data_IF_502999880978
#
_entry.id   IF_502999880978
#
_cell.length_a   1.000
_cell.length_b   1.000
_cell.length_c   1.000
_cell.angle_alpha   90.00
_cell.angle_beta   90.00
_cell.angle_gamma   90.00
#
_symmetry.space_group_name_H-M   'P 1'
#
loop_
_entity.id
_entity.type
_entity.pdbx_description
1 polymer ?
#
# COMPACT_ATOMS: atom_id res chain seq x y z
N UNK A 1 -44.38 -71.02 -39.45
CA UNK A 1 -43.43 -69.92 -38.42
C UNK A 1 -44.08 -68.92 -38.36
N UNK A 2 -45.21 -68.51 -37.97
CA UNK A 2 -45.98 -67.16 -37.33
C UNK A 2 -45.83 -66.87 -36.00
N UNK A 3 -45.74 -67.74 -34.85
CA UNK A 3 -46.14 -67.84 -33.62
C UNK A 3 -45.02 -67.10 -33.21
N UNK A 4 -43.87 -66.77 -33.04
CA UNK A 4 -42.48 -66.35 -32.65
C UNK A 4 -42.71 -64.81 -32.39
N UNK A 5 -43.13 -64.65 -33.36
CA UNK A 5 -43.09 -62.67 -33.28
C UNK A 5 -43.74 -61.50 -32.67
N UNK A 6 -44.84 -62.48 -32.37
CA UNK A 6 -46.16 -61.69 -31.29
C UNK A 6 -45.73 -61.63 -30.14
N UNK A 7 -45.47 -62.64 -29.48
CA UNK A 7 -44.65 -62.86 -28.11
C UNK A 7 -43.51 -61.85 -27.82
N UNK A 8 -42.82 -61.45 -28.25
CA UNK A 8 -41.68 -60.49 -28.56
C UNK A 8 -42.24 -59.32 -28.38
N UNK A 9 -42.92 -58.41 -29.51
CA UNK A 9 -43.53 -57.14 -29.62
C UNK A 9 -44.43 -57.00 -27.88
N UNK A 10 -45.30 -57.85 -27.31
CA UNK A 10 -46.04 -57.99 -26.15
C UNK A 10 -45.17 -57.87 -25.28
N UNK A 11 -44.18 -58.50 -24.76
CA UNK A 11 -43.01 -58.48 -23.97
C UNK A 11 -42.29 -57.16 -23.98
N UNK A 12 -41.88 -56.55 -25.22
CA UNK A 12 -41.40 -55.50 -25.43
C UNK A 12 -42.10 -53.44 -24.84
N UNK A 13 -43.60 -54.05 -25.16
CA UNK A 13 -44.22 -53.20 -24.47
C UNK A 13 -44.81 -53.39 -23.23
N UNK A 14 -44.91 -54.67 -22.54
CA UNK A 14 -44.72 -54.73 -21.33
C UNK A 14 -43.71 -54.04 -20.46
N UNK A 15 -42.55 -54.50 -21.08
CA UNK A 15 -41.30 -54.12 -20.36
C UNK A 15 -41.31 -51.98 -20.27
N UNK A 16 -41.55 -51.97 -21.72
CA UNK A 16 -41.98 -50.09 -21.67
C UNK A 16 -42.60 -49.57 -20.66
N UNK A 17 -43.71 -50.42 -20.79
CA UNK A 17 -45.06 -49.47 -19.80
C UNK A 17 -44.16 -50.08 -18.21
N UNK A 18 -43.72 -50.78 -17.79
CA UNK A 18 -43.52 -51.21 -16.23
C UNK A 18 -41.92 -50.00 -16.09
N UNK A 19 -41.13 -49.55 -17.48
CA UNK A 19 -40.43 -48.32 -17.18
C UNK A 19 -40.65 -47.43 -17.05
N UNK A 20 -41.67 -46.78 -18.54
CA UNK A 20 -42.09 -45.75 -17.72
C UNK A 20 -43.13 -45.64 -16.47
N UNK A 21 -43.63 -46.65 -15.86
CA UNK A 21 -44.60 -46.55 -14.25
C UNK A 21 -43.16 -46.37 -13.21
N UNK A 22 -41.68 -46.72 -13.29
CA UNK A 22 -40.77 -46.95 -12.56
C UNK A 22 -40.23 -45.08 -12.65
N UNK A 23 -40.38 -44.88 -13.70
CA UNK A 23 -39.69 -43.50 -14.09
C UNK A 23 -40.78 -42.26 -13.44
N UNK A 24 -41.75 -42.77 -13.69
CA UNK A 24 -43.14 -41.85 -13.06
C UNK A 24 -42.91 -42.04 -11.92
N UNK A 25 -42.91 -42.91 -10.68
CA UNK A 25 -42.48 -43.21 -9.70
C UNK A 25 -41.63 -42.46 -8.97
N UNK A 26 -40.45 -42.93 -9.84
CA UNK A 26 -39.31 -42.11 -9.28
C UNK A 26 -39.37 -40.18 -9.19
N UNK A 27 -39.79 -40.08 -10.52
CA UNK A 27 -40.10 -38.29 -10.64
C UNK A 27 -41.36 -37.79 -9.27
N UNK A 28 -42.31 -38.71 -9.18
CA UNK A 28 -42.89 -38.25 -8.26
C UNK A 28 -42.65 -38.48 -6.37
N UNK A 29 -41.60 -39.17 -6.78
CA UNK A 29 -40.73 -39.65 -5.44
C UNK A 29 -39.97 -38.41 -4.93
N UNK A 30 -38.77 -38.20 -6.49
CA UNK A 30 -38.32 -36.74 -6.47
C UNK A 30 -38.85 -35.71 -6.15
N UNK A 31 -39.83 -35.51 -6.73
CA UNK A 31 -40.63 -34.17 -6.72
C UNK A 31 -41.35 -33.97 -5.17
N UNK A 32 -41.53 -34.82 -4.62
CA UNK A 32 -41.86 -34.91 -2.88
C UNK A 32 -40.29 -34.32 -1.94
N UNK A 33 -39.69 -35.05 -2.08
CA UNK A 33 -38.67 -34.66 -1.37
C UNK A 33 -37.94 -33.42 -1.74
N UNK A 34 -38.26 -32.90 -3.09
CA UNK A 34 -37.90 -31.45 -3.32
C UNK A 34 -38.55 -30.17 -2.96
N UNK A 35 -40.05 -30.63 -2.44
CA UNK A 35 -40.98 -30.12 -1.82
C UNK A 35 -40.51 -30.04 -0.34
N UNK A 36 -40.40 -31.26 0.42
CA UNK A 36 -39.92 -30.91 1.97
C UNK A 36 -38.59 -30.48 1.51
N UNK A 37 -37.25 -30.56 1.44
CA UNK A 37 -36.67 -29.85 1.49
C UNK A 37 -36.92 -28.10 1.10
N UNK A 38 -37.19 -27.75 0.33
CA UNK A 38 -37.90 -26.09 0.14
C UNK A 38 -38.45 -25.88 1.02
N UNK A 39 -39.59 -26.79 1.87
CA UNK A 39 -40.03 -26.46 2.90
C UNK A 39 -39.30 -25.82 4.04
N UNK A 40 -38.49 -26.92 4.43
CA UNK A 40 -37.49 -26.93 5.42
C UNK A 40 -36.43 -25.65 5.13
N UNK A 41 -35.71 -25.09 3.90
CA UNK A 41 -34.84 -24.67 3.85
C UNK A 41 -35.35 -22.82 3.85
N UNK A 42 -36.70 -22.80 3.38
CA UNK A 42 -37.61 -21.73 3.54
C UNK A 42 -38.03 -21.33 4.20
N UNK A 43 -38.39 -22.36 5.24
CA UNK A 43 -39.43 -21.98 6.44
C UNK A 43 -40.77 -22.05 5.78
N UNK A 44 -41.24 -22.83 4.98
CA UNK A 44 -42.64 -22.59 4.10
C UNK A 44 -43.64 -23.13 4.75
N UNK A 45 -44.92 -22.84 5.21
CA UNK A 45 -45.79 -23.21 6.51
C UNK A 45 -45.68 -23.81 7.40
N UNK A 46 -44.58 -23.00 8.07
CA UNK A 46 -43.75 -23.43 9.82
C UNK A 46 -44.78 -22.03 10.37
N UNK A 47 -45.54 -22.29 11.24
CA UNK A 47 -46.02 -21.76 12.52
C UNK A 47 -44.60 -20.64 13.14
N UNK A 48 -44.74 -19.78 13.23
CA UNK A 48 -44.04 -18.49 13.72
C UNK A 48 -43.62 -18.59 15.21
N UNK A 49 -43.52 -19.97 15.98
CA UNK A 49 -43.28 -20.08 17.29
C UNK A 49 -41.32 -19.95 17.78
N UNK A 50 -41.12 -19.38 18.90
CA UNK A 50 -40.18 -18.90 19.21
C UNK A 50 -39.85 -20.01 19.98
N UNK A 51 -38.71 -20.33 20.05
CA UNK A 51 -37.89 -21.54 20.29
C UNK A 51 -36.15 -21.06 21.18
N UNK A 52 -36.22 -21.50 22.17
CA UNK A 52 -34.36 -21.10 22.48
C UNK A 52 -33.22 -21.95 21.99
N UNK A 53 -32.88 -21.79 20.71
CA UNK A 53 -31.90 -23.15 20.55
C UNK A 53 -30.42 -22.53 21.29
N UNK A 54 -29.52 -23.53 22.16
CA UNK A 54 -28.34 -23.45 22.43
C UNK A 54 -27.16 -24.73 21.51
N UNK A 55 -26.00 -23.44 21.30
CA UNK A 55 -25.02 -24.20 20.58
C UNK A 55 -24.13 -24.73 21.55
N UNK A 56 -23.62 -25.61 21.84
CA UNK A 56 -22.50 -26.25 23.30
C UNK A 56 -21.22 -26.99 21.92
N UNK A 57 -20.36 -26.45 22.85
CA UNK A 57 -19.01 -26.81 22.40
C UNK A 57 -17.76 -25.66 22.66
N UNK A 58 -16.32 -25.96 22.76
CA UNK A 58 -15.76 -25.39 22.44
C UNK A 58 -15.21 -24.29 21.56
N UNK A 59 -15.50 -25.35 19.92
CA UNK A 59 -14.87 -24.75 18.55
C UNK A 59 -16.11 -25.62 17.90
N UNK A 60 -17.44 -24.50 17.34
CA UNK A 60 -18.66 -25.03 16.75
C UNK A 60 -18.77 -24.99 15.30
N UNK A 61 -18.30 -25.77 14.71
CA UNK A 61 -18.41 -26.35 13.80
C UNK A 61 -19.93 -25.76 12.97
N UNK A 62 -19.37 -26.10 11.34
CA UNK A 62 -21.36 -26.10 10.36
C UNK A 62 -21.73 -27.70 10.77
N UNK A 63 -20.83 -28.49 10.93
CA UNK A 63 -21.28 -29.80 11.04
C UNK A 63 -21.97 -29.93 12.53
N UNK A 64 -21.58 -29.44 13.61
CA UNK A 64 -22.44 -29.13 15.11
C UNK A 64 -23.21 -28.33 14.95
N UNK A 65 -23.23 -27.29 14.28
CA UNK A 65 -24.70 -26.59 13.83
C UNK A 65 -25.47 -26.99 13.33
N UNK A 66 -25.19 -27.80 11.83
CA UNK A 66 -26.34 -28.68 11.66
C UNK A 66 -26.87 -30.05 12.84
N UNK A 67 -26.29 -30.38 13.41
CA UNK A 67 -26.53 -31.14 13.89
C UNK A 67 -27.42 -31.18 15.28
N UNK A 68 -26.68 -29.94 16.21
CA UNK A 68 -27.68 -29.25 17.59
C UNK A 68 -29.07 -28.72 16.74
N UNK A 69 -29.07 -28.02 15.86
CA UNK A 69 -30.29 -27.77 14.74
C UNK A 69 -31.17 -28.82 14.54
N UNK A 70 -30.55 -29.97 14.01
CA UNK A 70 -31.18 -31.07 13.74
C UNK A 70 -31.73 -31.82 14.74
N UNK A 71 -31.36 -32.03 15.89
CA UNK A 71 -31.50 -32.77 17.48
C UNK A 71 -32.66 -31.38 17.79
N UNK A 72 -32.80 -30.19 17.77
CA UNK A 72 -33.51 -29.38 18.35
C UNK A 72 -34.93 -29.10 17.78
N UNK A 73 -35.17 -30.11 16.56
CA UNK A 73 -36.06 -30.09 15.36
C UNK A 73 -36.49 -28.64 14.91
N UNK A 74 -35.43 -27.93 14.75
CA UNK A 74 -35.89 -26.55 14.10
C UNK A 74 -35.73 -27.06 12.56
N UNK A 75 -34.75 -27.62 12.12
CA UNK A 75 -34.19 -28.09 11.12
C UNK A 75 -34.35 -29.54 10.48
N UNK A 76 -35.20 -29.92 9.14
CA UNK A 76 -35.09 -31.57 8.68
C UNK A 76 -34.26 -32.32 8.35
N UNK A 77 -33.26 -31.36 7.43
CA UNK A 77 -32.52 -31.77 6.10
C UNK A 77 -30.94 -31.33 6.83
N UNK A 78 -30.20 -31.91 7.87
CA UNK A 78 -28.78 -31.09 8.10
C UNK A 78 -27.92 -31.27 6.84
N UNK A 79 -28.06 -32.07 6.24
CA UNK A 79 -26.68 -32.40 4.73
C UNK A 79 -27.06 -30.87 4.10
N UNK A 80 -28.62 -30.96 3.77
CA UNK A 80 -29.02 -30.22 2.70
C UNK A 80 -28.64 -28.65 3.43
N UNK A 81 -28.67 -28.47 4.87
CA UNK A 81 -28.59 -27.25 5.59
C UNK A 81 -26.99 -26.76 5.17
N UNK A 82 -25.96 -28.18 5.27
CA UNK A 82 -24.56 -27.90 5.24
C UNK A 82 -24.03 -27.42 3.96
N UNK A 83 -24.89 -28.17 2.83
CA UNK A 83 -24.84 -27.77 1.36
C UNK A 83 -25.34 -26.62 0.90
N UNK A 84 -26.37 -25.76 1.83
CA UNK A 84 -26.72 -24.51 1.63
C UNK A 84 -25.76 -23.61 2.08
N UNK A 85 -25.22 -24.15 3.35
CA UNK A 85 -24.18 -22.71 3.60
C UNK A 85 -23.14 -22.48 3.07
N UNK A 86 -22.70 -23.98 2.30
CA UNK A 86 -21.05 -24.45 1.28
C UNK A 86 -21.63 -23.59 0.09
N UNK A 87 -22.90 -23.57 -0.59
CA UNK A 87 -23.01 -22.94 -1.52
C UNK A 87 -23.00 -21.24 -1.54
N UNK A 88 -23.33 -20.86 -0.64
CA UNK A 88 -23.53 -19.18 0.59
C UNK A 88 -22.17 -18.92 0.51
N UNK A 89 -21.15 -19.85 0.74
CA UNK A 89 -19.65 -19.54 0.78
C UNK A 89 -19.61 -18.62 2.65
N UNK A 90 -20.50 -19.57 3.27
CA UNK A 90 -20.90 -19.58 4.62
C UNK A 90 -20.48 -21.08 5.68
N UNK A 91 -19.63 -21.68 4.66
CA UNK A 91 -19.33 -22.98 5.65
C UNK A 91 -17.70 -22.56 6.55
N UNK A 92 -17.01 -21.46 5.85
CA UNK A 92 -15.90 -20.81 6.35
C UNK A 92 -16.18 -19.88 7.65
N UNK A 93 -17.21 -19.80 8.16
CA UNK A 93 -18.12 -18.73 9.72
C UNK A 93 -17.19 -19.66 10.78
N UNK A 94 -16.36 -18.79 11.20
CA UNK A 94 -16.62 -19.27 12.91
C UNK A 94 -17.90 -19.39 13.65
N UNK A 95 -18.81 -20.40 14.01
CA UNK A 95 -19.61 -20.21 15.10
C UNK A 95 -19.40 -20.12 16.81
N UNK A 96 -20.14 -19.95 17.44
CA UNK A 96 -19.98 -19.57 18.63
C UNK A 96 -20.81 -20.46 19.13
N UNK A 97 -20.41 -20.79 20.69
CA UNK A 97 -21.61 -21.27 21.60
C UNK A 97 -22.16 -20.00 21.93
N UNK A 98 -23.40 -20.36 21.95
CA UNK A 98 -24.68 -19.29 22.82
C UNK A 98 -25.69 -19.95 22.41
N UNK A 99 -26.84 -18.99 23.39
CA UNK A 99 -28.31 -19.05 23.02
C UNK A 99 -29.15 -18.34 22.49
N UNK A 100 -29.84 -18.69 21.39
CA UNK A 100 -30.38 -17.75 20.43
C UNK A 100 -32.11 -18.07 20.92
N UNK A 101 -32.65 -17.16 20.68
CA UNK A 101 -34.49 -17.00 20.66
C UNK A 101 -34.59 -17.11 18.74
N UNK A 102 -34.88 -18.91 18.48
CA UNK A 102 -35.06 -19.13 16.88
C UNK A 102 -36.86 -19.17 17.24
N UNK A 103 -37.51 -18.07 15.47
CA UNK A 103 -38.24 -18.44 14.90
C UNK A 103 -38.50 -19.37 14.50
N UNK A 104 -39.44 -20.49 14.32
CA UNK A 104 -39.45 -21.69 13.58
C UNK A 104 -39.99 -21.45 12.09
N UNK A 105 -40.57 -19.86 11.69
CA UNK A 105 -40.54 -19.53 10.37
C UNK A 105 -38.93 -19.23 9.75
N UNK A 106 -37.87 -19.23 10.42
CA UNK A 106 -37.03 -18.66 10.03
C UNK A 106 -35.91 -19.86 9.22
N UNK A 107 -36.28 -19.33 7.45
CA UNK A 107 -35.28 -20.46 6.87
C UNK A 107 -33.33 -20.62 6.94
N UNK A 108 -32.77 -21.20 6.36
CA UNK A 108 -31.48 -21.36 6.62
C UNK A 108 -30.49 -20.36 6.59
N UNK A 109 -30.54 -19.28 5.57
CA UNK A 109 -30.21 -18.30 5.78
C UNK A 109 -30.18 -17.24 6.96
N UNK A 110 -31.74 -17.41 7.70
CA UNK A 110 -31.52 -16.33 8.24
C UNK A 110 -31.31 -17.27 10.05
N UNK A 111 -31.04 -18.34 9.63
CA UNK A 111 -30.35 -19.85 11.07
C UNK A 111 -28.91 -19.45 11.04
N UNK A 112 -28.24 -19.19 9.58
CA UNK A 112 -26.58 -19.02 9.61
C UNK A 112 -26.43 -18.04 10.33
N UNK A 113 -27.20 -16.59 9.71
CA UNK A 113 -27.10 -15.58 9.95
C UNK A 113 -26.85 -14.93 11.51
N UNK A 114 -28.15 -15.52 12.23
CA UNK A 114 -28.48 -15.36 13.83
C UNK A 114 -26.69 -16.24 14.58
N UNK A 115 -26.63 -17.52 14.11
CA UNK A 115 -25.83 -18.46 15.00
C UNK A 115 -23.86 -17.88 14.61
N UNK A 116 -24.07 -17.11 13.16
CA UNK A 116 -23.04 -16.05 13.37
C UNK A 116 -22.51 -15.00 14.20
N UNK A 117 -21.32 -15.16 14.28
CA UNK A 117 -20.96 -13.97 15.61
C UNK A 117 -21.15 -12.58 14.41
N UNK A 118 -22.22 -11.41 15.03
CA UNK A 118 -21.92 -10.29 14.15
C UNK A 118 -20.97 -9.94 14.46
N UNK A 119 -20.38 -10.08 13.20
CA UNK A 119 -18.58 -9.61 13.07
C UNK A 119 -19.16 -8.28 13.71
N UNK A 120 -18.05 -7.67 14.29
CA UNK A 120 -18.37 -6.48 15.26
C UNK A 120 -17.75 -5.31 14.09
N UNK A 121 -18.58 -4.80 13.85
CA UNK A 121 -18.21 -3.95 12.65
C UNK A 121 -16.96 -3.07 12.57
N UNK A 122 -15.98 -3.62 11.39
CA UNK A 122 -14.66 -2.87 12.21
C UNK A 122 -14.87 -1.47 11.44
N UNK A 123 -14.66 -0.90 12.88
CA UNK A 123 -14.73 0.63 12.17
C UNK A 123 -13.20 1.39 11.52
N UNK A 124 -13.86 1.68 10.73
CA UNK A 124 -12.78 1.95 9.46
C UNK A 124 -12.02 4.03 10.15
N UNK A 125 -10.68 3.65 10.01
CA UNK A 125 -10.16 4.61 10.64
C UNK A 125 -9.43 5.59 9.40
N UNK A 126 -10.07 6.50 9.36
CA UNK A 126 -9.17 7.20 7.62
C UNK A 126 -8.04 8.16 8.29
N UNK A 127 -6.84 7.82 7.85
CA UNK A 127 -5.49 8.47 8.29
C UNK A 127 -5.05 8.79 6.78
N UNK A 128 -4.91 10.40 6.82
CA UNK A 128 -3.97 11.17 6.03
C UNK A 128 -2.19 11.08 6.01
N UNK A 129 -1.56 10.58 5.53
CA UNK A 129 -0.30 10.68 5.36
C UNK A 129 0.07 12.06 4.13
N UNK A 130 0.42 13.27 4.73
CA UNK A 130 1.18 13.93 4.36
C UNK A 130 1.79 14.04 3.31
N UNK A 131 2.15 14.58 2.35
CA UNK A 131 3.86 14.96 1.10
C UNK A 131 5.01 15.20 2.61
N UNK A 132 6.03 14.54 1.83
CA UNK A 132 7.08 14.52 2.38
C UNK A 132 7.51 14.22 4.16
N UNK A 133 6.61 13.37 4.46
CA UNK A 133 6.85 12.39 5.61
C UNK A 133 7.80 11.61 5.82
N UNK A 134 8.60 11.57 6.61
CA UNK A 134 9.34 10.30 6.80
C UNK A 134 8.78 9.24 7.05
N UNK A 135 9.50 8.13 7.40
CA UNK A 135 8.90 7.02 7.51
C UNK A 135 8.63 7.11 9.26
N UNK A 136 9.67 8.23 10.06
CA UNK A 136 9.14 8.18 11.51
C UNK A 136 8.10 9.13 11.75
N UNK A 137 7.66 10.11 10.69
CA UNK A 137 6.40 10.59 11.22
C UNK A 137 5.09 9.89 10.39
N UNK A 138 5.44 9.13 9.56
CA UNK A 138 4.27 7.85 9.13
C UNK A 138 4.01 7.06 10.49
N UNK A 139 5.15 6.46 11.40
CA UNK A 139 4.85 5.47 12.14
C UNK A 139 4.48 6.29 13.53
N UNK A 140 4.78 7.34 13.84
CA UNK A 140 4.54 8.06 15.03
C UNK A 140 2.64 8.41 14.59
N UNK A 141 2.27 8.80 13.33
CA UNK A 141 0.61 9.61 12.61
C UNK A 141 0.19 7.94 12.95
N UNK A 142 0.35 6.91 12.63
CA UNK A 142 -0.80 5.67 12.66
C UNK A 142 -0.68 5.35 13.90
N UNK A 143 0.55 5.29 14.73
CA UNK A 143 0.63 4.40 16.34
C UNK A 143 -0.40 5.66 16.98
N UNK A 144 -0.26 6.71 16.97
CA UNK A 144 -0.94 8.05 17.59
C UNK A 144 -2.54 7.99 17.44
N UNK A 145 -2.98 6.95 16.35
CA UNK A 145 -4.32 6.75 16.00
C UNK A 145 -4.92 5.45 16.60
N UNK A 146 -3.70 4.76 17.29
CA UNK A 146 -4.22 3.60 17.74
C UNK A 146 -3.82 2.09 17.26
N UNK A 147 -3.13 2.43 15.80
CA UNK A 147 -2.93 1.85 14.49
C UNK A 147 -1.60 0.67 14.78
N UNK A 148 -1.17 -0.09 14.96
CA UNK A 148 0.06 -1.01 14.80
C UNK A 148 0.79 -0.62 16.17
N UNK A 149 1.87 -0.67 16.39
CA UNK A 149 3.07 -0.64 17.49
C UNK A 149 4.52 0.43 16.60
N UNK A 150 5.54 0.86 17.20
CA UNK A 150 6.46 1.26 16.63
C UNK A 150 7.28 0.20 16.38
N UNK A 151 7.54 -0.88 17.29
CA UNK A 151 8.41 -1.66 16.91
C UNK A 151 7.69 -2.97 15.37
N UNK A 152 6.54 -3.16 15.03
CA UNK A 152 5.45 -4.02 14.48
C UNK A 152 6.01 -2.96 13.27
N UNK A 153 6.00 -1.56 12.91
CA UNK A 153 6.26 -1.20 12.06
C UNK A 153 7.68 -1.34 11.14
N UNK A 154 8.90 -1.24 12.36
CA UNK A 154 9.84 -1.43 12.10
C UNK A 154 10.52 -2.47 12.03
N UNK A 155 9.78 -3.62 12.08
CA UNK A 155 9.97 -4.74 11.58
C UNK A 155 9.89 -5.06 10.19
N UNK A 156 8.79 -4.40 9.82
CA UNK A 156 7.76 -4.77 8.58
C UNK A 156 8.47 -3.74 7.71
N UNK A 157 8.95 -2.68 7.64
CA UNK A 157 9.93 -1.71 7.40
C UNK A 157 11.05 -1.99 6.77
N UNK A 158 12.14 -2.63 7.77
CA UNK A 158 13.35 -2.95 7.83
C UNK A 158 14.00 -4.51 7.85
N UNK A 159 13.16 -5.10 8.42
CA UNK A 159 13.80 -6.84 8.68
C UNK A 159 12.53 -7.86 7.92
N UNK A 160 11.30 -7.48 7.45
CA UNK A 160 10.51 -8.56 6.76
C UNK A 160 10.78 -8.58 5.69
N UNK A 161 10.71 -10.23 5.32
CA UNK A 161 11.06 -10.62 3.88
C UNK A 161 10.48 -10.08 2.72
N UNK A 162 10.92 -9.45 1.64
CA UNK A 162 10.07 -9.04 0.58
C UNK A 162 9.40 -10.32 -0.60
N UNK A 163 9.44 -11.92 -0.22
CA UNK A 163 8.60 -12.96 -0.47
C UNK A 163 7.45 -13.11 0.39
N UNK A 164 6.82 -12.71 0.77
CA UNK A 164 6.02 -12.47 2.22
C UNK A 164 4.71 -11.26 2.12
N UNK A 165 3.52 -11.50 2.29
CA UNK A 165 3.12 -10.27 2.54
C UNK A 165 3.68 -9.48 3.59
N UNK A 166 3.91 -7.80 3.51
CA UNK A 166 2.62 -7.02 2.75
C UNK A 166 3.49 -6.92 0.72
N UNK A 167 4.57 -7.61 0.17
CA UNK A 167 5.41 -6.54 -0.52
C UNK A 167 5.22 -7.80 -1.97
N UNK A 168 4.26 -8.60 -2.03
CA UNK A 168 3.77 -9.77 -3.24
C UNK A 168 2.30 -8.77 -3.91
N UNK A 169 2.48 -8.50 -4.89
CA UNK A 169 1.48 -8.03 -5.77
C UNK A 169 1.05 -9.20 -6.68
N UNK A 170 0.01 -10.09 -7.31
CA UNK A 170 0.11 -10.91 -7.56
C UNK A 170 0.72 -12.24 -7.59
N UNK A 171 1.17 -12.54 -6.06
CA UNK A 171 2.16 -13.84 -5.99
C UNK A 171 3.29 -13.75 -5.96
N UNK A 172 3.70 -12.36 -6.67
CA UNK A 172 5.54 -11.77 -6.58
C UNK A 172 5.35 -10.52 -6.16
N UNK A 173 6.61 -10.65 -5.78
CA UNK A 173 7.40 -9.59 -5.48
C UNK A 173 7.13 -8.19 -6.10
N UNK A 174 7.11 -7.21 -5.71
CA UNK A 174 6.97 -5.24 -6.38
C UNK A 174 7.92 -5.57 -6.99
N UNK A 175 7.85 -5.14 -8.20
CA UNK A 175 8.80 -4.70 -9.48
C UNK A 175 10.05 -3.81 -8.93
N UNK A 176 9.57 -2.62 -8.40
CA UNK A 176 10.38 -1.69 -7.46
C UNK A 176 10.92 -1.81 -6.24
N UNK A 177 10.55 -3.36 -5.82
CA UNK A 177 11.25 -3.65 -4.20
C UNK A 177 12.43 -4.54 -5.03
N UNK A 178 12.36 -5.25 -6.37
CA UNK A 178 13.85 -5.79 -7.01
C UNK A 178 14.95 -5.21 -6.44
N UNK A 179 15.97 -5.93 -5.59
CA UNK A 179 17.03 -5.45 -6.00
C UNK A 179 16.96 -4.47 -4.47
N UNK A 180 15.85 -3.67 -3.82
CA UNK A 180 16.39 -2.95 -3.21
C UNK A 180 16.53 -3.77 -1.07
N UNK A 181 17.90 -3.10 -0.53
CA UNK A 181 18.03 -3.74 0.39
C UNK A 181 18.45 -2.43 1.49
N UNK A 182 18.48 -2.79 2.59
CA UNK A 182 19.00 -1.65 3.25
C UNK A 182 20.45 -1.54 3.48
N UNK A 183 20.58 -0.18 2.21
CA UNK A 183 22.00 0.16 1.78
C UNK A 183 22.64 0.23 3.30
N UNK A 184 24.34 0.51 3.08
CA UNK A 184 25.09 0.78 4.28
C UNK A 184 24.96 1.95 4.37
N UNK A 185 24.49 2.68 5.68
CA UNK A 185 24.47 3.92 6.35
C UNK A 185 22.71 4.52 6.01
N UNK A 186 21.77 3.36 5.69
CA UNK A 186 20.39 3.65 5.26
C UNK A 186 19.90 3.76 6.43
N UNK A 187 18.72 4.68 7.12
CA UNK A 187 18.23 4.17 8.27
C UNK A 187 16.62 3.28 8.12
N UNK A 188 16.05 4.08 6.73
CA UNK A 188 15.00 2.74 6.74
C UNK A 188 15.25 2.45 4.97
N UNK A 189 15.11 0.97 4.68
CA UNK A 189 14.33 0.52 3.90
C UNK A 189 13.48 0.35 2.95
N UNK A 190 12.44 1.02 3.25
CA UNK A 190 11.35 1.82 2.78
C UNK A 190 10.98 3.01 2.49
N UNK A 191 12.16 3.98 2.85
CA UNK A 191 11.91 5.26 3.03
C UNK A 191 11.82 5.86 1.47
N UNK A 192 10.72 6.19 1.32
CA UNK A 192 10.28 7.00 0.28
C UNK A 192 9.67 6.10 -0.66
N UNK A 193 9.27 4.73 -0.51
CA UNK A 193 8.98 4.20 -0.93
C UNK A 193 7.39 3.94 -0.42
N UNK A 194 7.10 4.87 0.95
CA UNK A 194 5.88 4.79 1.67
C UNK A 194 4.49 5.75 0.52
N UNK A 195 4.15 5.49 -0.13
CA UNK A 195 3.18 6.66 -1.42
C UNK A 195 2.17 7.84 -0.31
N UNK A 196 2.55 9.08 -0.18
CA UNK A 196 1.16 9.71 0.56
C UNK A 196 -0.10 9.75 -0.08
N UNK A 197 -0.89 9.71 0.85
CA UNK A 197 -2.53 9.43 0.24
C UNK A 197 -3.37 9.15 1.81
N UNK A 198 -4.60 9.58 1.35
CA UNK A 198 -5.29 9.12 2.26
C UNK A 198 -5.68 7.30 2.69
N UNK A 199 -5.44 7.22 3.59
CA UNK A 199 -6.00 5.38 3.92
C UNK A 199 -6.84 5.24 5.19
N UNK A 200 -7.43 3.95 4.43
CA UNK A 200 -8.71 3.86 5.26
C UNK A 200 -8.46 2.32 5.79
N UNK A 201 -7.82 2.41 7.51
CA UNK A 201 -7.61 1.01 7.72
C UNK A 201 -8.47 0.86 8.89
N UNK A 202 -8.77 -0.20 9.50
CA UNK A 202 -9.34 -0.76 10.67
C UNK A 202 -8.98 -0.27 12.13
N UNK A 203 -9.48 -0.53 13.09
CA UNK A 203 -9.22 0.02 14.06
C UNK A 203 -8.87 -1.39 14.88
N UNK A 204 -9.23 -2.30 14.63
CA UNK A 204 -8.41 -4.11 15.14
C UNK A 204 -7.77 -4.71 14.09
N UNK A 205 -6.67 -5.27 14.43
CA UNK A 205 -5.66 -6.07 13.74
C UNK A 205 -5.23 -6.96 15.07
N UNK A 206 -5.79 -8.18 14.10
CA UNK A 206 -4.96 -9.70 15.34
C UNK A 206 -3.29 -10.30 14.96
N UNK A 207 -2.29 -9.78 15.13
CA UNK A 207 -1.32 -10.66 15.16
C UNK A 207 -1.55 -12.02 15.26
N UNK A 208 -0.59 -12.91 14.62
CA UNK A 208 -0.72 -14.30 14.68
C UNK A 208 0.48 -14.64 16.19
N UNK A 209 0.41 -15.58 16.34
CA UNK A 209 1.33 -16.55 17.83
C UNK A 209 2.26 -16.24 17.29
N UNK A 210 3.54 -15.60 18.20
CA UNK A 210 4.78 -15.22 18.20
C UNK A 210 5.12 -14.36 17.62
N UNK A 211 4.24 -13.42 16.89
CA UNK A 211 4.26 -12.46 16.17
C UNK A 211 5.03 -10.91 16.94
N UNK A 212 5.91 -10.07 16.58
CA UNK A 212 5.72 -8.88 17.14
C UNK A 212 4.70 -8.05 17.36
N UNK A 213 3.89 -7.47 18.24
CA UNK A 213 2.70 -6.76 18.56
C UNK A 213 2.62 -5.79 17.52
N UNK A 214 1.20 -5.73 16.74
CA UNK A 214 1.50 -4.67 16.15
C UNK A 214 1.66 -5.14 14.30
N UNK A 215 2.21 -6.37 14.58
CA UNK A 215 3.23 -6.48 12.94
C UNK A 215 1.64 -6.58 11.88
N UNK A 216 0.45 -7.24 12.18
CA UNK A 216 -0.59 -7.72 11.61
C UNK A 216 -0.91 -6.10 11.16
N UNK A 217 -1.20 -4.97 11.86
CA UNK A 217 -1.67 -3.86 11.68
C UNK A 217 -0.46 -3.09 10.52
N UNK A 218 0.74 -2.81 11.10
CA UNK A 218 1.19 -2.64 9.85
C UNK A 218 1.81 -3.14 8.73
N UNK A 219 1.49 -4.53 8.48
CA UNK A 219 1.54 -5.19 6.94
C UNK A 219 0.73 -4.31 6.67
N UNK A 220 -0.47 -4.50 6.88
CA UNK A 220 -1.98 -3.90 6.31
C UNK A 220 -1.51 -2.44 5.96
N UNK A 221 -1.14 -1.60 6.77
CA UNK A 221 -0.58 -0.16 5.92
C UNK A 221 0.25 -0.03 4.67
N UNK A 222 1.40 -0.81 5.46
CA UNK A 222 2.56 -1.00 4.38
C UNK A 222 1.57 -1.43 3.13
N UNK A 223 1.46 -2.15 3.20
CA UNK A 223 0.63 -3.07 1.74
C UNK A 223 -0.33 -2.12 1.12
N UNK A 224 -0.88 -1.25 1.59
CA UNK A 224 -2.16 -0.44 1.30
C UNK A 224 -0.87 0.81 0.71
N UNK A 225 -0.01 1.59 1.14
CA UNK A 225 0.80 1.98 0.70
C UNK A 225 1.82 2.12 -0.31
N UNK A 226 2.45 0.43 -1.17
CA UNK A 226 3.18 0.01 -1.62
C UNK A 226 2.14 -0.09 -2.79
N UNK A 227 0.56 -0.62 -2.58
CA UNK A 227 -0.39 -1.14 -3.50
C UNK A 227 -0.09 0.28 -4.21
N UNK A 228 -0.82 1.60 -3.84
CA UNK A 228 -0.17 3.08 -4.29
C UNK A 228 0.70 3.74 -4.63
N UNK A 229 1.44 3.31 -4.26
CA UNK A 229 2.73 3.27 -4.95
C UNK A 229 3.41 2.74 -6.30
N UNK A 230 2.59 1.45 -6.30
CA UNK A 230 2.57 0.79 -7.66
C UNK A 230 1.65 1.10 -9.11
N UNK A 231 0.40 1.42 -8.33
CA UNK A 231 0.13 2.50 -8.95
C UNK A 231 -0.34 3.98 -9.60
N UNK A 232 1.11 4.18 -9.11
CA UNK A 232 1.10 5.90 -9.60
C UNK A 232 2.26 5.93 -9.87
N UNK A 233 3.35 4.81 -9.98
CA UNK A 233 4.94 5.01 -10.34
C UNK A 233 5.13 3.58 -11.40
N UNK A 234 5.30 3.65 -12.54
CA UNK A 234 5.38 2.56 -13.79
C UNK A 234 6.67 2.24 -13.73
N UNK A 235 6.58 1.32 -13.90
CA UNK A 235 8.41 1.02 -14.69
C UNK A 235 8.51 1.02 -15.94
N UNK A 236 7.79 2.00 -17.10
CA UNK A 236 8.07 2.16 -17.95
C UNK A 236 8.01 3.56 -17.86
N UNK A 237 8.37 4.61 -16.39
CA UNK A 237 8.82 6.24 -16.76
C UNK A 237 10.16 5.52 -16.58
N UNK A 238 10.74 4.81 -16.24
CA UNK A 238 12.30 4.41 -15.75
C UNK A 238 12.98 4.65 -17.54
N UNK A 239 12.21 3.83 -18.43
CA UNK A 239 12.45 3.64 -19.95
C UNK A 239 12.17 5.19 -20.36
N UNK A 240 11.56 6.15 -20.25
CA UNK A 240 11.16 7.09 -20.98
C UNK A 240 12.48 8.19 -20.07
N UNK A 241 12.55 8.45 -19.00
CA UNK A 241 13.93 8.14 -18.40
C UNK A 241 14.96 8.64 -19.26
N UNK A 242 15.43 7.50 -19.23
CA UNK A 242 16.85 6.91 -20.05
C UNK A 242 16.71 7.73 -21.66
N UNK A 243 15.63 7.83 -21.90
CA UNK A 243 15.21 8.49 -23.66
C UNK A 243 15.31 9.71 -23.52
N UNK A 244 14.85 10.21 -21.80
CA UNK A 244 15.26 11.67 -21.68
C UNK A 244 16.50 12.38 -21.39
N UNK A 245 17.12 11.59 -20.56
CA UNK A 245 18.48 11.75 -20.10
C UNK A 245 19.66 11.70 -21.52
N UNK A 246 19.33 10.80 -22.39
CA UNK A 246 19.92 10.24 -23.95
C UNK A 246 19.86 11.52 -24.75
N UNK A 247 18.57 12.34 -24.48
CA UNK A 247 18.87 13.63 -25.19
C UNK A 247 18.76 14.80 -24.88
N UNK A 248 19.19 14.94 -23.32
CA UNK A 248 19.38 16.34 -22.94
C UNK A 248 20.64 16.26 -22.22
N UNK A 249 21.14 15.28 -21.52
CA UNK A 249 22.42 14.67 -20.85
C UNK A 249 23.00 13.58 -21.04
N UNK A 250 23.23 13.11 -22.12
CA UNK A 250 24.25 12.56 -22.99
C UNK A 250 24.89 11.75 -21.75
N UNK A 251 25.93 12.74 -21.00
CA UNK A 251 26.88 12.16 -20.58
C UNK A 251 26.76 11.90 -19.10
N UNK A 252 25.45 12.14 -18.52
CA UNK A 252 24.71 11.57 -17.40
C UNK A 252 24.67 10.33 -16.95
N UNK A 253 25.43 9.98 -16.22
CA UNK A 253 24.86 8.38 -15.60
C UNK A 253 22.99 8.18 -15.38
N UNK A 254 22.60 7.43 -15.71
CA UNK A 254 21.46 6.66 -15.93
C UNK A 254 21.06 6.67 -14.18
N UNK A 255 20.15 7.21 -13.45
CA UNK A 255 19.35 6.80 -12.04
C UNK A 255 18.66 5.96 -11.95
N UNK A 256 19.17 4.64 -11.06
CA UNK A 256 18.42 3.50 -10.34
C UNK A 256 16.76 4.27 -10.06
N UNK A 257 15.73 3.65 -9.83
CA UNK A 257 14.87 4.12 -9.60
C UNK A 257 14.92 4.31 -7.86
N UNK A 258 15.89 3.81 -7.06
CA UNK A 258 16.50 4.02 -5.51
C UNK A 258 17.09 5.38 -5.72
N UNK A 259 18.12 6.01 -6.44
CA UNK A 259 18.42 6.90 -6.90
C UNK A 259 17.26 8.36 -7.40
N UNK A 260 16.60 7.97 -8.02
CA UNK A 260 15.57 8.83 -8.43
C UNK A 260 14.38 9.23 -7.17
N UNK A 261 13.92 8.53 -6.49
CA UNK A 261 13.57 8.68 -5.02
C UNK A 261 13.99 9.38 -4.05
N UNK A 262 15.37 9.42 -4.11
CA UNK A 262 16.33 9.63 -3.33
C UNK A 262 15.97 11.38 -3.99
N UNK A 263 16.71 11.36 -5.01
CA UNK A 263 16.85 13.12 -5.86
C UNK A 263 15.25 13.33 -5.09
N UNK A 264 13.89 12.62 -5.94
CA UNK A 264 13.01 12.95 -5.34
C UNK A 264 12.54 13.72 -4.05
N UNK A 265 13.04 13.23 -3.29
CA UNK A 265 12.67 13.19 -1.77
C UNK A 265 13.47 14.54 -1.24
N UNK A 266 14.66 14.65 -1.59
CA UNK A 266 14.88 16.28 -1.49
C UNK A 266 14.43 17.29 -1.83
N UNK A 267 14.31 16.79 -3.75
CA UNK A 267 13.50 18.07 -4.10
C UNK A 267 12.01 18.62 -3.36
N UNK A 268 11.66 17.42 -3.18
CA UNK A 268 10.02 17.79 -2.09
C UNK A 268 10.64 18.93 -1.15
N UNK A 269 11.19 18.90 -0.67
CA UNK A 269 11.65 19.52 0.83
C UNK A 269 12.46 21.46 0.13
N UNK A 270 13.31 20.92 -0.88
CA UNK A 270 14.34 22.24 -1.21
C UNK A 270 13.24 23.24 -2.34
N UNK A 271 12.45 22.61 -3.21
CA UNK A 271 11.70 23.96 -3.49
C UNK A 271 9.86 23.71 -3.50
N UNK A 272 9.55 24.74 -4.13
CA UNK A 272 7.68 24.60 -4.45
C UNK A 272 8.07 23.98 -6.22
N UNK A 273 6.86 23.29 -6.25
CA UNK A 273 6.70 22.26 -6.66
C UNK A 273 7.00 22.87 -8.62
N UNK A 274 6.55 24.19 -9.12
CA UNK A 274 6.97 24.59 -10.09
C UNK A 274 8.78 24.51 -10.69
N UNK A 275 9.25 24.89 -9.61
CA UNK A 275 10.80 25.00 -9.49
C UNK A 275 11.73 23.81 -9.33
N UNK A 276 10.87 22.86 -8.80
CA UNK A 276 11.47 21.13 -8.68
C UNK A 276 12.50 20.95 -9.65
N UNK A 277 11.95 21.09 -11.19
CA UNK A 277 12.28 20.55 -12.38
C UNK A 277 14.18 21.05 -12.61
N UNK A 278 14.01 22.98 -12.44
CA UNK A 278 15.24 23.67 -12.56
C UNK A 278 16.16 22.93 -10.95
N UNK A 279 15.74 22.79 -9.98
CA UNK A 279 16.50 22.24 -8.35
C UNK A 279 17.10 20.89 -9.03
N UNK A 280 16.03 20.24 -9.98
CA UNK A 280 16.78 18.46 -10.11
C UNK A 280 17.82 19.03 -11.17
N UNK A 281 17.87 19.92 -12.30
CA UNK A 281 18.80 20.03 -13.09
C UNK A 281 20.18 19.98 -12.47
N UNK A 282 19.96 21.47 -11.59
CA UNK A 282 21.33 21.73 -10.76
C UNK A 282 21.88 20.65 -10.18
N UNK A 283 21.10 19.32 -9.39
CA UNK A 283 21.82 18.69 -8.77
C UNK A 283 22.08 17.82 -9.56
N UNK A 284 21.44 17.72 -10.65
CA UNK A 284 22.22 16.55 -12.06
C UNK A 284 23.66 17.11 -12.85
N UNK A 285 23.57 18.39 -12.58
CA UNK A 285 24.62 19.37 -12.94
C UNK A 285 26.08 19.00 -12.18
N UNK A 286 25.81 19.02 -10.70
CA UNK A 286 26.81 18.91 -9.53
C UNK A 286 27.17 17.42 -9.67
N UNK A 287 26.19 16.71 -9.88
CA UNK A 287 26.65 15.37 -9.81
C UNK A 287 27.33 14.34 -10.93
N UNK A 288 26.92 15.23 -12.26
CA UNK A 288 27.63 14.92 -13.87
C UNK A 288 29.51 15.50 -13.84
N UNK A 289 29.21 17.36 -13.53
CA UNK A 289 30.94 17.86 -13.62
C UNK A 289 31.00 18.28 -11.78
N UNK A 290 31.52 17.09 -11.17
CA UNK A 290 32.34 17.34 -9.97
C UNK A 290 33.28 18.10 -10.14
N UNK A 291 34.10 18.49 -11.18
CA UNK A 291 35.05 19.69 -11.25
C UNK A 291 34.51 21.02 -11.10
N UNK A 292 33.58 21.59 -11.68
CA UNK A 292 33.06 23.15 -11.53
C UNK A 292 33.22 23.62 -9.96
N UNK A 293 34.05 24.88 -10.57
CA UNK A 293 34.04 25.39 -9.36
C UNK A 293 34.51 24.82 -7.78
N UNK A 294 35.12 23.79 -8.08
CA UNK A 294 35.48 22.66 -7.07
C UNK A 294 34.60 22.16 -6.14
N UNK A 295 33.25 21.88 -6.75
CA UNK A 295 32.11 21.18 -6.53
C UNK A 295 32.10 20.09 -5.35
N UNK A 296 33.26 19.27 -6.24
CA UNK A 296 33.49 18.09 -6.01
C UNK A 296 32.27 16.89 -5.75
N UNK A 297 31.48 17.17 -6.71
CA UNK A 297 30.46 16.44 -6.80
C UNK A 297 29.33 16.42 -5.79
N UNK A 298 29.18 17.53 -4.73
CA UNK A 298 28.71 17.28 -3.43
C UNK A 298 27.20 18.37 -3.81
N UNK A 299 26.36 17.46 -3.49
CA UNK A 299 25.11 17.96 -3.70
C UNK A 299 24.53 19.35 -2.34
N UNK A 300 25.16 19.23 -1.45
CA UNK A 300 24.89 20.60 -0.23
C UNK A 300 23.88 20.58 0.39
N UNK A 301 22.64 19.99 0.40
CA UNK A 301 21.68 19.89 0.56
C UNK A 301 21.34 20.06 1.95
N UNK A 302 21.20 20.95 2.79
CA UNK A 302 20.54 21.39 3.95
C UNK A 302 19.71 20.13 4.23
N UNK A 303 18.68 19.55 4.18
CA UNK A 303 17.24 18.42 3.95
C UNK A 303 18.05 17.25 4.56
N UNK A 304 19.19 16.69 4.07
CA UNK A 304 19.57 15.42 4.33
C UNK A 304 20.18 15.74 5.59
N UNK A 305 21.49 16.71 5.63
CA UNK A 305 21.84 16.24 7.44
C UNK A 305 20.54 16.29 8.24
N UNK A 306 19.13 17.37 8.06
CA UNK A 306 18.14 17.71 8.66
C UNK A 306 17.42 16.32 8.87
N UNK A 307 17.55 15.39 8.21
CA UNK A 307 16.45 14.32 8.22
C UNK A 307 17.28 13.29 9.11
N UNK A 308 18.59 13.22 8.95
CA UNK A 308 19.57 12.17 10.45
C UNK A 308 19.14 12.79 11.76
N UNK A 309 19.50 14.10 11.72
CA UNK A 309 19.00 15.08 12.81
C UNK A 309 18.04 14.93 13.66
N UNK A 310 16.80 15.01 12.77
CA UNK A 310 15.15 14.51 13.66
C UNK A 310 15.62 12.96 13.87
N UNK A 311 15.79 12.00 12.74
CA UNK A 311 15.79 10.71 13.53
C UNK A 311 17.07 10.41 14.80
N UNK A 312 18.04 11.32 15.00
CA UNK A 312 18.68 11.19 16.41
C UNK A 312 18.04 11.80 17.22
N UNK A 313 17.24 12.17 17.05
CA UNK A 313 16.27 13.19 17.85
C UNK A 313 16.95 14.86 18.41
N UNK A 314 17.35 15.20 17.75
CA UNK A 314 17.78 16.66 17.47
C UNK A 314 16.49 17.12 16.92
N UNK A 315 16.42 18.89 17.89
CA UNK A 315 15.66 19.91 17.41
C UNK A 315 16.79 20.62 16.12
N UNK A 316 16.09 20.36 15.19
CA UNK A 316 15.84 21.24 13.78
C UNK A 316 15.10 22.44 13.52
N UNK A 317 15.92 23.61 13.41
CA UNK A 317 15.65 25.14 13.17
C UNK A 317 15.79 25.26 11.75
N UNK A 318 15.33 26.61 11.06
CA UNK A 318 15.79 27.29 9.82
C UNK A 318 17.40 27.45 10.07
N UNK A 319 17.95 27.50 10.94
CA UNK A 319 19.33 28.08 11.14
C UNK A 319 20.21 26.76 10.72
N UNK A 320 21.52 26.72 9.99
CA UNK A 320 22.07 25.26 9.33
C UNK A 320 23.62 26.21 9.68
N UNK A 321 24.38 25.89 10.84
CA UNK A 321 25.72 26.09 10.75
C UNK A 321 26.63 25.05 10.91
N UNK A 322 27.60 25.70 11.33
CA UNK A 322 28.82 24.57 11.21
C UNK A 322 28.88 22.98 12.00
N UNK A 323 27.61 23.26 12.82
CA UNK A 323 27.16 21.74 13.68
C UNK A 323 26.78 20.66 12.48
N UNK A 324 25.93 21.55 12.07
CA UNK A 324 24.92 20.45 10.90
C UNK A 324 26.16 20.03 9.86
N UNK A 325 26.95 21.54 9.32
CA UNK A 325 27.61 21.10 8.26
C UNK A 325 28.91 19.86 8.17
N UNK A 326 29.13 19.75 9.68
CA UNK A 326 30.03 18.51 9.75
C UNK A 326 29.85 17.72 10.48
N UNK A 327 28.37 17.10 10.61
CA UNK A 327 27.84 16.52 11.40
C UNK A 327 28.03 15.06 10.62
N UNK A 328 28.69 13.80 11.05
CA UNK A 328 29.02 12.91 10.59
C UNK A 328 28.00 11.88 10.45
N UNK A 329 27.89 12.03 9.46
CA UNK A 329 26.36 10.44 8.68
C UNK A 329 26.72 10.89 7.21
N UNK A 330 26.47 9.35 6.84
CA UNK A 330 26.57 9.14 5.13
C UNK A 330 25.93 10.34 4.37
N UNK A 331 24.48 10.60 5.18
CA UNK A 331 23.24 11.20 4.91
C UNK A 331 23.87 12.83 4.12
N UNK A 332 25.36 13.29 5.03
CA UNK A 332 26.16 14.58 4.80
C UNK A 332 26.47 14.80 3.80
N UNK A 333 25.74 15.34 2.59
CA UNK A 333 25.90 15.74 1.01
C UNK A 333 26.60 17.24 1.33
N UNK A 334 27.29 17.72 1.92
CA UNK A 334 28.43 18.87 2.57
C UNK A 334 29.50 18.17 2.58
N UNK A 335 29.81 16.39 3.36
CA UNK A 335 31.15 15.92 3.64
C UNK A 335 30.99 15.04 2.40
N UNK A 336 30.11 14.47 2.04
CA UNK A 336 30.04 13.38 0.92
C UNK A 336 29.59 13.81 -0.87
N UNK A 337 30.57 13.06 -1.12
CA UNK A 337 29.71 13.11 -2.86
C UNK A 337 28.47 12.47 -2.85
N UNK A 338 27.66 12.88 -4.36
CA UNK A 338 27.14 12.05 -4.72
C UNK A 338 25.29 12.12 -4.36
N UNK A 339 24.46 11.26 -4.43
CA UNK A 339 23.20 11.15 -3.47
C UNK A 339 23.66 10.61 -1.86
N UNK A 340 23.03 10.39 -1.64
CA UNK A 340 22.99 9.81 0.23
C UNK A 340 22.34 8.38 0.34
N UNK A 341 22.05 7.68 1.27
CA UNK A 341 22.10 6.04 0.73
C UNK A 341 21.00 5.77 0.63
N UNK A 342 20.08 7.10 0.89
CA UNK A 342 18.09 6.76 0.50
C UNK A 342 17.61 7.59 0.65
N UNK A 343 16.14 7.95 0.43
CA UNK A 343 15.43 8.56 0.48
C UNK A 343 15.37 9.35 2.02
N UNK A 344 15.06 10.79 2.31
CA UNK A 344 14.97 11.55 3.18
C UNK A 344 13.26 11.98 3.21
N UNK A 345 12.49 11.72 2.81
CA UNK A 345 10.82 11.34 2.74
C UNK A 345 10.35 10.74 1.92
N UNK A 346 8.95 10.95 2.18
CA UNK A 346 8.02 10.74 0.72
C UNK A 346 7.44 11.83 0.03
N UNK A 347 8.49 11.61 -1.17
CA UNK A 347 7.94 12.10 -2.38
C UNK A 347 6.86 12.32 -2.77
N UNK A 348 5.87 13.74 -3.51
CA UNK A 348 4.71 13.73 -4.60
C UNK A 348 5.44 12.92 -5.49
N UNK A 349 4.22 13.23 -6.65
CA UNK A 349 4.59 12.55 -7.82
C UNK A 349 5.03 13.93 -8.57
N UNK A 350 5.44 14.85 -8.59
CA UNK A 350 5.37 15.67 -9.30
C UNK A 350 6.81 15.93 -8.79
N UNK A 351 7.41 15.54 -7.55
CA UNK A 351 8.77 15.76 -7.10
C UNK A 351 9.32 14.67 -7.91
N UNK A 352 8.91 13.55 -7.84
CA UNK A 352 9.25 11.90 -8.47
C UNK A 352 9.55 12.07 -10.23
N UNK A 353 8.47 12.72 -10.76
CA UNK A 353 8.32 13.91 -11.94
C UNK A 353 9.59 14.31 -12.62
N UNK A 354 9.90 15.54 -11.48
CA UNK A 354 10.92 16.53 -11.13
C UNK A 354 12.74 15.84 -11.67
N UNK A 355 12.47 14.87 -10.80
CA UNK A 355 13.97 14.10 -10.87
C UNK A 355 13.97 13.17 -11.77
N UNK A 356 12.90 12.51 -12.95
CA UNK A 356 13.04 11.99 -13.85
C UNK A 356 13.42 12.50 -14.97
N UNK A 357 12.62 14.12 -15.10
CA UNK A 357 12.96 15.16 -16.29
C UNK A 357 13.70 16.55 -15.54
N UNK A 358 14.68 16.38 -15.17
CA UNK A 358 15.36 17.85 -14.62
C UNK A 358 15.07 18.92 -15.77
N UNK A 359 14.94 19.96 -15.77
CA UNK A 359 14.89 21.08 -16.60
C UNK A 359 15.60 20.87 -17.96
N UNK A 360 15.88 20.72 -19.37
CA UNK A 360 16.39 20.34 -20.70
C UNK A 360 17.13 22.33 -20.34
N UNK A 361 18.64 21.98 -20.99
CA UNK A 361 19.17 23.31 -21.67
C UNK A 361 19.44 23.88 -20.31
N UNK A 362 19.31 23.91 -19.00
CA UNK A 362 19.38 24.11 -17.58
C UNK A 362 21.04 24.09 -16.82
N UNK A 363 21.75 24.96 -17.24
CA UNK A 363 23.35 25.24 -17.15
C UNK A 363 23.95 25.80 -15.32
N UNK A 364 22.67 25.90 -14.78
CA UNK A 364 23.07 26.44 -13.34
C UNK A 364 23.34 25.04 -12.30
N UNK A 365 24.29 25.61 -11.54
CA UNK A 365 25.16 24.84 -10.14
C UNK A 365 24.92 24.87 -9.15
N UNK A 366 24.31 26.30 -8.85
CA UNK A 366 23.53 27.18 -7.56
C UNK A 366 22.26 27.15 -7.31
N UNK A 367 21.72 27.75 -6.70
CA UNK A 367 20.75 28.38 -5.99
C UNK A 367 20.15 28.82 -5.10
N UNK A 368 19.60 29.60 -4.02
CA UNK A 368 19.07 29.65 -2.99
C UNK A 368 17.96 30.75 -2.92
N UNK A 369 16.89 29.99 -2.26
CA UNK A 369 15.71 29.82 -2.11
C UNK A 369 15.02 31.38 -1.07
N UNK A 370 14.45 32.37 -1.56
CA UNK A 370 13.74 33.54 -1.32
C UNK A 370 12.67 33.09 -0.19
N UNK A 371 12.51 34.43 0.41
CA UNK A 371 11.31 34.26 1.37
C UNK A 371 10.02 34.10 0.69
N UNK A 372 9.93 33.82 -0.55
CA UNK A 372 8.70 33.91 -1.75
C UNK A 372 8.35 32.98 -1.86
N UNK A 373 9.70 31.97 -1.40
CA UNK A 373 9.78 30.10 -1.63
C UNK A 373 10.09 29.66 -3.41
N UNK A 374 10.14 31.11 -4.06
CA UNK A 374 11.15 30.98 -5.34
C UNK A 374 12.73 31.62 -5.48
N UNK A 375 13.38 30.55 -5.91
CA UNK A 375 14.89 30.51 -5.96
C UNK A 375 15.86 31.54 -7.02
N UNK A 376 16.67 32.41 -6.41
CA UNK A 376 17.95 33.20 -7.43
C UNK A 376 18.82 31.63 -7.94
N UNK A 377 19.13 31.29 -9.29
CA UNK A 377 19.87 30.37 -9.79
C UNK A 377 21.17 31.54 -10.28
N UNK A 378 22.08 30.05 -10.08
CA UNK A 378 23.80 30.96 -10.23
C UNK A 378 24.54 29.40 -11.23
N UNK A 379 25.20 29.71 -12.13
CA UNK A 379 26.45 28.84 -12.94
C UNK A 379 27.72 28.79 -11.86
N UNK A 380 27.87 30.01 -11.29
CA UNK A 380 29.50 30.43 -10.41
C UNK A 380 28.87 30.57 -9.32
N UNK A 381 29.54 29.99 -8.53
CA UNK A 381 30.36 30.43 -7.13
C UNK A 381 30.18 31.98 -6.55
N UNK A 382 31.13 32.48 -7.53
CA UNK A 382 30.23 34.12 -7.66
C UNK A 382 29.27 35.04 -7.45
N UNK A 383 28.64 34.75 -8.58
CA UNK A 383 27.11 34.79 -8.47
C UNK A 383 26.01 34.23 -7.50
N UNK A 384 26.57 32.84 -7.42
CA UNK A 384 25.56 32.67 -6.31
C UNK A 384 25.93 33.55 -4.70
N UNK A 385 27.33 33.64 -4.39
CA UNK A 385 27.22 34.50 -3.17
C UNK A 385 26.43 36.01 -3.31
N UNK A 386 26.66 36.75 -4.53
CA UNK A 386 25.82 37.33 -4.44
C UNK A 386 24.38 37.72 -4.94
N UNK A 387 23.69 36.17 -5.54
CA UNK A 387 22.07 36.22 -5.17
C UNK A 387 21.98 35.93 -3.63
N UNK A 388 23.21 35.03 -2.41
CA UNK A 388 22.49 34.74 -1.52
C UNK A 388 22.35 36.25 -0.71
N UNK A 389 23.34 37.17 -0.71
CA UNK A 389 23.33 38.92 -0.28
C UNK A 389 21.75 39.23 -0.95
N UNK A 390 21.14 38.89 -1.90
CA UNK A 390 20.06 39.75 -2.68
C UNK A 390 19.04 38.92 -1.78
N UNK A 391 19.14 37.82 -1.79
CA UNK A 391 17.75 36.91 -0.55
C UNK A 391 17.97 37.22 0.83
N UNK A 392 18.94 37.46 1.52
CA UNK A 392 19.44 38.40 2.69
C UNK A 392 18.90 39.52 3.05
N UNK A 393 18.83 40.67 1.91
CA UNK A 393 18.22 41.88 1.72
C UNK A 393 17.19 41.72 1.43
N UNK A 394 15.71 41.13 1.24
CA UNK A 394 14.86 40.52 1.31
C UNK A 394 14.33 40.56 -0.43
N UNK A 395 15.40 40.82 -1.44
CA UNK A 395 14.54 40.42 -2.55
C UNK A 395 13.97 39.13 -3.19
N UNK A 396 13.15 39.55 -3.95
CA UNK A 396 12.37 38.16 -3.85
C UNK A 396 12.70 37.46 -5.88
N UNK A 397 12.75 36.15 -5.92
CA UNK A 397 13.29 35.78 -7.15
C UNK A 397 11.71 35.82 -7.88
N UNK A 398 11.69 36.33 -9.13
CA UNK A 398 10.74 35.95 -10.33
C UNK A 398 10.96 35.13 -10.91
N UNK A 399 9.46 33.74 -10.54
CA UNK A 399 10.07 32.48 -10.83
C UNK A 399 9.94 32.90 -12.58
N UNK A 400 9.69 33.62 -13.15
CA UNK A 400 9.63 34.22 -15.05
C UNK A 400 10.32 34.73 -15.31
N UNK A 401 11.42 35.34 -14.80
CA UNK A 401 12.79 36.35 -15.14
C UNK A 401 13.39 34.90 -16.33
N UNK A 402 13.64 35.57 -17.38
CA UNK A 402 14.90 35.20 -17.83
C UNK A 402 15.99 35.20 -17.18
N UNK A 403 17.06 34.05 -17.04
CA UNK A 403 18.19 34.40 -16.13
C UNK A 403 19.66 35.06 -16.71
N UNK A 404 19.30 36.81 -16.65
CA UNK A 404 20.51 36.92 -17.25
C UNK A 404 22.22 36.77 -16.63
N UNK A 405 22.76 36.67 -17.26
CA UNK A 405 24.68 36.73 -16.39
C UNK A 405 24.65 38.17 -15.62
N UNK A 406 24.55 37.67 -14.33
CA UNK A 406 25.07 38.18 -13.34
C UNK A 406 26.39 39.52 -13.85
N UNK A 407 26.74 40.54 -13.55
CA UNK A 407 28.38 40.73 -14.17
C UNK A 407 29.12 40.54 -12.80
N UNK A 408 30.10 39.64 -13.29
CA UNK A 408 30.96 39.14 -11.97
C UNK A 408 32.06 40.40 -12.10
N UNK A 409 32.28 41.31 -10.62
CA UNK A 409 32.40 41.82 -10.57
C UNK A 409 33.63 41.05 -9.82
N UNK A 410 35.27 41.55 -9.95
CA UNK A 410 35.88 40.40 -9.51
C UNK A 410 36.26 41.22 -7.60
N UNK A 411 35.59 40.14 -6.83
CA UNK A 411 36.02 40.17 -5.20
C UNK A 411 37.16 39.25 -5.06
N UNK A 412 38.26 39.68 -5.68
CA UNK A 412 39.51 39.57 -5.19
C UNK A 412 40.42 40.07 -4.43
N UNK A 413 39.68 40.26 -3.45
CA UNK A 413 40.69 41.25 -2.21
C UNK A 413 40.21 40.74 -0.83
#
# INVERSE_FOLDING_TARGET
MVKRRKNSTVFTITLTIVYLVFVLAISVGVSIFAIDVMQDAFALNKEGVETEVTLTGDYVTLDDVAQQLYEQKIIRHPTIFKIYARLRHKDTLNFIPCTRTVTTSMGYDGLLTLFTPVAKEKTTISVTVPEGYTVDDIISLFVSKGVGTKEGFLYVINDAPFDSDPFLHNGKTYWFLEGVTLNQGAIYRLEGYLYPDTYFVYDTYKDKEGDIPGTAAAKAVVGKMLAEFNKNIKKSNLNKHREYLQKYYPDVKELSLHEILTLASILEKEGLADERARISAVFYNRLNDPVHDNIGGLLQSNVTVQYVLRHDGYTVTSEFGDFERNYQTPYNTFLYAGLPPGPVSTPTRESIDAALYPAADWDYYYFVTTNSGYSFFARTLAEHKINIERAKNGEIADPYAEYEDLPTEDYNE
#
